data_IF_937080330013
#
_entry.id   IF_937080330013
#
_cell.length_a   1.000
_cell.length_b   1.000
_cell.length_c   1.000
_cell.angle_alpha   90.00
_cell.angle_beta   90.00
_cell.angle_gamma   90.00
#
_symmetry.space_group_name_H-M   'P 1'
#
loop_
_entity.id
_entity.type
_entity.pdbx_description
1 polymer ?
2 non-polymer ?
3 non-polymer ?
4 water ?
#
# COMPACT_ATOMS: atom_id res chain seq x y z
N UNK A 43 23.61 2.35 10.78
CA UNK A 43 23.46 3.85 10.81
C UNK A 43 22.71 4.37 9.60
N UNK A 44 22.08 3.46 8.83
CA UNK A 44 21.24 3.89 7.72
C UNK A 44 19.78 3.94 8.15
N UNK A 45 19.15 5.11 7.93
CA UNK A 45 17.75 5.29 8.26
C UNK A 45 16.89 4.51 7.27
N UNK A 46 15.85 3.85 7.82
CA UNK A 46 14.79 3.27 7.02
C UNK A 46 13.73 4.35 6.79
N UNK A 47 13.46 4.66 5.52
CA UNK A 47 12.56 5.73 5.16
C UNK A 47 11.40 5.16 4.36
N UNK A 48 10.17 5.58 4.71
CA UNK A 48 8.98 5.19 3.97
C UNK A 48 7.95 6.32 4.05
N UNK A 49 6.91 6.26 3.18
CA UNK A 49 5.77 7.15 3.27
C UNK A 49 5.05 6.89 4.60
N UNK A 50 4.49 7.95 5.20
CA UNK A 50 3.84 7.78 6.49
C UNK A 50 2.34 7.68 6.27
N UNK A 51 1.86 6.46 6.08
CA UNK A 51 0.51 6.25 5.56
C UNK A 51 -0.52 6.56 6.64
N UNK A 52 -0.10 6.43 7.89
CA UNK A 52 -0.99 6.61 9.03
C UNK A 52 -1.69 7.97 8.97
N UNK A 53 -1.14 8.89 8.16
CA UNK A 53 -1.60 10.27 8.05
C UNK A 53 -3.11 10.32 7.80
N UNK A 54 -3.60 9.39 6.97
CA UNK A 54 -4.94 9.39 6.41
C UNK A 54 -5.85 8.43 7.19
N UNK A 55 -5.44 8.07 8.40
CA UNK A 55 -6.18 7.10 9.17
C UNK A 55 -6.92 7.81 10.32
N UNK A 56 -8.02 7.22 10.76
CA UNK A 56 -8.73 7.72 11.92
C UNK A 56 -8.12 7.16 13.20
N UNK A 57 -6.97 6.50 13.08
CA UNK A 57 -6.30 5.96 14.26
C UNK A 57 -5.15 6.88 14.67
N UNK A 58 -4.86 7.84 13.79
CA UNK A 58 -3.77 8.80 13.95
C UNK A 58 -3.76 9.39 15.36
N UNK A 59 -4.83 10.07 15.76
CA UNK A 59 -4.85 10.74 17.06
C UNK A 59 -4.42 9.74 18.12
N UNK A 60 -5.13 8.62 18.20
CA UNK A 60 -4.84 7.58 19.18
C UNK A 60 -3.38 7.14 19.09
N UNK A 61 -2.84 7.06 17.87
CA UNK A 61 -1.46 6.62 17.69
C UNK A 61 -0.49 7.66 18.25
N UNK A 62 -0.74 8.93 17.91
CA UNK A 62 0.03 10.07 18.41
C UNK A 62 -0.04 10.15 19.93
N UNK A 63 -1.23 9.91 20.51
CA UNK A 63 -1.39 10.00 21.95
C UNK A 63 -0.35 9.14 22.67
N UNK A 64 0.06 8.04 22.04
CA UNK A 64 0.90 7.09 22.77
C UNK A 64 2.35 7.22 22.33
N UNK A 65 2.60 7.58 21.06
CA UNK A 65 3.96 7.43 20.56
C UNK A 65 4.56 8.76 20.12
N UNK A 66 3.74 9.79 19.90
CA UNK A 66 4.28 11.06 19.45
C UNK A 66 4.86 11.81 20.65
N UNK A 67 6.05 12.38 20.48
CA UNK A 67 6.52 13.34 21.46
C UNK A 67 5.59 14.53 21.41
N UNK A 68 4.95 14.82 22.54
CA UNK A 68 3.91 15.83 22.60
C UNK A 68 4.52 17.22 22.43
N UNK A 69 3.68 18.16 21.98
CA UNK A 69 4.14 19.49 21.64
C UNK A 69 4.56 20.23 22.90
N UNK A 70 4.06 19.80 24.06
CA UNK A 70 4.42 20.47 25.28
C UNK A 70 5.84 20.08 25.70
N UNK A 71 6.41 19.09 24.99
CA UNK A 71 7.77 18.66 25.26
C UNK A 71 8.77 19.25 24.28
N UNK A 72 8.32 20.07 23.33
CA UNK A 72 9.26 20.63 22.36
C UNK A 72 9.52 22.07 22.77
N UNK A 73 10.74 22.36 23.24
CA UNK A 73 11.00 23.63 23.88
C UNK A 73 11.28 24.78 22.89
N UNK A 74 12.21 24.59 21.95
CA UNK A 74 12.54 25.68 21.05
C UNK A 74 13.12 25.12 19.75
N UNK A 75 13.25 25.99 18.74
CA UNK A 75 13.86 25.53 17.50
C UNK A 75 14.74 26.66 16.95
N UNK A 76 15.83 26.27 16.27
CA UNK A 76 16.53 27.25 15.46
C UNK A 76 17.20 26.53 14.29
N UNK A 77 17.87 27.32 13.45
CA UNK A 77 18.31 26.89 12.14
C UNK A 77 19.37 27.88 11.66
N UNK A 78 20.25 27.43 10.76
CA UNK A 78 21.46 28.18 10.43
C UNK A 78 21.25 29.11 9.23
N UNK A 79 20.09 29.07 8.57
CA UNK A 79 19.94 29.83 7.37
C UNK A 79 18.75 30.78 7.34
N UNK A 80 18.31 31.27 8.51
CA UNK A 80 17.25 32.26 8.56
C UNK A 80 15.97 31.72 7.94
N UNK A 81 15.19 32.62 7.32
CA UNK A 81 13.88 32.31 6.80
C UNK A 81 13.68 33.16 5.55
N UNK A 82 12.89 32.65 4.61
CA UNK A 82 12.36 33.43 3.52
C UNK A 82 11.04 34.07 3.97
N UNK A 83 10.93 35.39 3.76
CA UNK A 83 9.73 36.13 4.07
C UNK A 83 9.36 35.86 5.53
N UNK A 84 8.12 35.42 5.75
CA UNK A 84 7.66 35.16 7.11
C UNK A 84 7.29 33.68 7.28
N UNK A 85 7.99 32.80 6.52
CA UNK A 85 7.97 31.36 6.71
C UNK A 85 8.96 31.02 7.81
N UNK A 86 8.57 31.36 9.05
CA UNK A 86 9.45 31.33 10.21
C UNK A 86 9.63 29.91 10.71
N UNK A 87 10.72 29.68 11.45
CA UNK A 87 11.18 28.35 11.80
C UNK A 87 10.25 27.69 12.82
N UNK A 88 9.48 28.52 13.57
CA UNK A 88 8.50 27.95 14.47
C UNK A 88 7.46 27.18 13.66
N UNK A 89 7.31 27.55 12.38
CA UNK A 89 6.29 26.90 11.58
C UNK A 89 6.67 25.47 11.18
N UNK A 90 7.88 25.04 11.58
CA UNK A 90 8.34 23.69 11.31
C UNK A 90 7.85 22.73 12.40
N UNK A 91 7.36 23.26 13.52
CA UNK A 91 6.98 22.41 14.65
C UNK A 91 5.74 23.01 15.30
N UNK A 92 4.87 23.62 14.49
CA UNK A 92 3.68 24.27 15.00
C UNK A 92 2.47 23.33 15.03
N UNK A 93 2.65 22.09 14.56
CA UNK A 93 1.61 21.06 14.60
C UNK A 93 0.66 21.15 13.42
N UNK A 94 0.97 22.02 12.44
CA UNK A 94 0.05 22.21 11.35
C UNK A 94 0.80 21.95 10.04
N UNK A 95 0.35 20.92 9.31
CA UNK A 95 0.98 20.51 8.06
C UNK A 95 0.88 21.60 7.00
N UNK A 96 -0.12 22.50 7.15
CA UNK A 96 -0.43 23.47 6.11
C UNK A 96 0.33 24.79 6.29
N UNK A 97 1.28 24.81 7.24
CA UNK A 97 2.21 25.91 7.45
C UNK A 97 3.65 25.38 7.37
N UNK A 98 4.55 26.17 6.79
CA UNK A 98 5.89 25.67 6.59
C UNK A 98 6.92 26.74 6.93
N UNK A 99 8.12 26.29 7.36
CA UNK A 99 9.36 27.06 7.36
C UNK A 99 10.05 26.87 6.01
N UNK A 100 10.53 27.97 5.43
CA UNK A 100 11.46 27.94 4.31
C UNK A 100 12.70 28.73 4.70
N UNK A 101 13.87 28.17 4.40
CA UNK A 101 15.11 28.88 4.65
C UNK A 101 15.11 30.22 3.90
N UNK A 102 15.94 31.15 4.40
CA UNK A 102 16.25 32.38 3.72
C UNK A 102 17.59 32.26 2.99
N UNK A 103 18.35 31.20 3.32
CA UNK A 103 19.59 30.91 2.61
C UNK A 103 19.51 29.51 1.99
N UNK A 104 19.52 29.37 0.63
CA UNK A 104 19.52 28.06 -0.02
C UNK A 104 20.85 27.33 0.14
N UNK A 105 20.78 25.99 0.21
CA UNK A 105 21.93 25.13 0.03
C UNK A 105 22.69 25.54 -1.23
N UNK A 106 23.99 25.83 -1.06
CA UNK A 106 24.90 26.09 -2.17
C UNK A 106 26.09 25.16 -2.03
N UNK A 107 27.07 25.34 -2.93
CA UNK A 107 28.29 24.57 -3.01
C UNK A 107 29.03 24.57 -1.67
N UNK A 108 28.63 25.45 -0.73
CA UNK A 108 29.42 25.77 0.45
C UNK A 108 28.55 26.05 1.68
N UNK A 109 27.24 25.85 1.56
CA UNK A 109 26.39 26.02 2.73
C UNK A 109 25.38 24.87 2.75
N UNK A 110 25.23 24.25 3.93
CA UNK A 110 24.23 23.24 4.21
C UNK A 110 23.24 23.74 5.27
N UNK A 111 21.95 23.67 4.95
CA UNK A 111 20.90 24.08 5.88
C UNK A 111 20.76 23.01 6.95
N UNK A 112 20.63 23.45 8.20
CA UNK A 112 20.34 22.52 9.27
C UNK A 112 19.35 23.16 10.24
N UNK A 113 18.65 22.31 10.98
CA UNK A 113 17.64 22.77 11.92
C UNK A 113 17.96 22.04 13.22
N UNK A 114 17.83 22.74 14.37
CA UNK A 114 18.11 22.13 15.66
C UNK A 114 16.90 22.30 16.60
N UNK A 115 16.36 21.16 17.07
CA UNK A 115 15.22 21.15 17.96
C UNK A 115 15.68 20.82 19.38
N UNK A 116 15.27 21.67 20.33
CA UNK A 116 15.54 21.44 21.74
C UNK A 116 14.28 20.94 22.42
N UNK A 117 14.42 19.83 23.15
CA UNK A 117 13.31 19.26 23.91
C UNK A 117 13.36 19.79 25.33
N UNK A 118 12.21 19.77 26.01
CA UNK A 118 12.10 20.28 27.37
C UNK A 118 12.92 19.42 28.33
N UNK A 119 13.07 18.13 28.01
CA UNK A 119 13.84 17.22 28.84
C UNK A 119 14.41 16.17 27.90
N UNK A 120 15.43 15.43 28.33
CA UNK A 120 16.01 14.39 27.50
C UNK A 120 14.93 13.39 27.12
N UNK A 121 14.90 13.02 25.82
CA UNK A 121 13.77 12.30 25.26
C UNK A 121 14.27 11.21 24.30
N UNK A 122 13.74 10.01 24.48
CA UNK A 122 14.11 8.86 23.67
C UNK A 122 13.23 8.82 22.42
N UNK A 123 13.89 8.94 21.25
CA UNK A 123 13.22 9.12 19.95
C UNK A 123 13.82 8.12 18.96
N UNK A 124 12.96 7.49 18.14
CA UNK A 124 13.43 6.52 17.17
C UNK A 124 13.01 6.91 15.75
N UNK A 125 12.09 7.88 15.63
CA UNK A 125 11.59 8.23 14.32
C UNK A 125 11.27 9.71 14.24
N UNK A 126 11.49 10.27 13.04
CA UNK A 126 11.09 11.60 12.66
C UNK A 126 10.06 11.45 11.54
N UNK A 127 8.93 12.17 11.60
CA UNK A 127 8.04 12.27 10.46
C UNK A 127 8.18 13.69 9.92
N UNK A 128 8.46 13.81 8.62
CA UNK A 128 8.84 15.07 8.04
C UNK A 128 8.13 15.24 6.69
N UNK A 129 7.68 16.46 6.42
CA UNK A 129 7.27 16.76 5.06
C UNK A 129 7.95 18.06 4.67
N UNK A 130 8.21 18.26 3.37
CA UNK A 130 8.57 19.59 2.88
C UNK A 130 7.30 20.46 2.82
N UNK A 131 7.44 21.73 2.44
CA UNK A 131 6.32 22.64 2.26
C UNK A 131 5.23 22.00 1.40
N UNK A 132 3.96 22.35 1.70
CA UNK A 132 2.81 21.70 1.10
C UNK A 132 1.84 22.73 0.50
N UNK A 133 2.38 23.83 -0.02
CA UNK A 133 1.56 24.89 -0.60
C UNK A 133 1.64 24.82 -2.12
N UNK A 134 1.50 25.97 -2.80
CA UNK A 134 1.65 26.06 -4.25
C UNK A 134 2.95 25.41 -4.71
N UNK A 135 4.04 25.57 -3.93
CA UNK A 135 5.37 25.10 -4.30
C UNK A 135 5.68 23.75 -3.65
N UNK A 136 4.62 22.97 -3.42
CA UNK A 136 4.64 21.62 -2.85
C UNK A 136 5.94 20.89 -3.19
N UNK A 137 6.65 20.42 -2.17
CA UNK A 137 7.80 19.54 -2.37
C UNK A 137 9.11 20.31 -2.47
N UNK A 138 9.03 21.60 -2.79
CA UNK A 138 10.27 22.35 -2.96
C UNK A 138 11.03 22.34 -1.63
N UNK A 139 12.32 22.01 -1.72
CA UNK A 139 13.18 22.09 -0.54
C UNK A 139 13.14 20.80 0.28
N UNK A 140 12.53 19.76 -0.27
CA UNK A 140 12.52 18.47 0.42
C UNK A 140 13.95 18.00 0.67
N UNK A 141 14.15 17.34 1.82
CA UNK A 141 15.42 16.78 2.23
C UNK A 141 15.61 15.39 1.60
N UNK A 142 16.05 15.40 0.34
CA UNK A 142 16.36 14.21 -0.44
C UNK A 142 17.45 13.41 0.26
N UNK A 143 18.37 14.11 0.94
CA UNK A 143 19.42 13.50 1.75
C UNK A 143 19.59 14.26 3.06
N UNK A 144 19.73 13.51 4.16
CA UNK A 144 19.71 14.12 5.47
C UNK A 144 20.59 13.32 6.42
N UNK A 145 20.96 13.97 7.53
CA UNK A 145 21.68 13.35 8.64
C UNK A 145 21.10 13.87 9.95
N UNK A 146 21.09 13.01 10.98
CA UNK A 146 20.48 13.31 12.26
C UNK A 146 21.55 13.16 13.35
N UNK A 147 21.70 14.20 14.16
CA UNK A 147 22.71 14.22 15.22
C UNK A 147 22.02 14.48 16.56
N UNK A 148 22.61 13.93 17.63
CA UNK A 148 22.11 14.10 18.98
C UNK A 148 23.09 14.96 19.78
N UNK A 149 22.56 15.71 20.74
CA UNK A 149 23.31 16.28 21.84
C UNK A 149 22.52 16.01 23.12
N UNK A 150 23.24 15.86 24.24
CA UNK A 150 22.57 15.63 25.51
C UNK A 150 22.57 16.90 26.35
N UNK A 151 23.07 18.01 25.79
CA UNK A 151 22.97 19.26 26.54
C UNK A 151 22.32 20.32 25.68
N UNK A 152 22.11 21.50 26.29
CA UNK A 152 21.32 22.58 25.71
C UNK A 152 22.14 23.50 24.81
N UNK A 153 23.47 23.51 24.96
CA UNK A 153 24.31 24.41 24.17
C UNK A 153 25.57 23.67 23.76
N UNK A 154 26.28 24.18 22.74
CA UNK A 154 27.57 23.64 22.35
C UNK A 154 27.51 22.79 21.10
N UNK A 155 28.63 22.74 20.36
CA UNK A 155 28.76 21.95 19.15
C UNK A 155 29.41 20.60 19.49
N UNK A 156 28.67 19.76 20.24
CA UNK A 156 29.15 18.44 20.63
C UNK A 156 28.28 17.37 19.97
N UNK A 157 27.70 17.67 18.80
CA UNK A 157 26.76 16.76 18.18
C UNK A 157 27.46 15.48 17.67
N UNK A 158 26.89 14.31 17.99
CA UNK A 158 27.29 13.04 17.37
C UNK A 158 26.24 12.52 16.38
N UNK A 159 26.69 11.95 15.26
CA UNK A 159 25.79 11.45 14.22
C UNK A 159 25.00 10.25 14.73
N UNK A 160 23.65 10.30 14.60
CA UNK A 160 22.75 9.20 14.93
C UNK A 160 22.42 8.42 13.65
N UNK A 161 22.13 9.10 12.54
CA UNK A 161 21.69 8.39 11.35
C UNK A 161 21.82 9.26 10.09
N UNK A 162 21.93 8.59 8.93
CA UNK A 162 21.82 9.25 7.64
C UNK A 162 20.76 8.53 6.80
N UNK A 163 20.25 9.21 5.76
CA UNK A 163 19.29 8.59 4.88
C UNK A 163 19.01 9.37 3.60
N UNK A 164 18.21 8.75 2.72
CA UNK A 164 17.79 9.38 1.49
C UNK A 164 16.32 9.07 1.23
N UNK A 165 15.71 9.84 0.33
CA UNK A 165 14.41 9.51 -0.23
C UNK A 165 14.29 10.19 -1.58
N UNK A 166 14.02 9.37 -2.60
CA UNK A 166 14.16 9.78 -3.99
C UNK A 166 12.83 9.58 -4.71
N UNK A 167 11.95 8.80 -4.07
CA UNK A 167 10.64 8.48 -4.62
C UNK A 167 9.94 9.76 -5.09
N UNK A 168 9.68 10.68 -4.15
CA UNK A 168 8.94 11.91 -4.37
C UNK A 168 9.48 12.98 -3.41
N UNK A 169 9.26 14.25 -3.74
CA UNK A 169 9.58 15.33 -2.82
C UNK A 169 8.32 15.84 -2.12
N UNK A 170 7.15 15.25 -2.42
CA UNK A 170 5.89 15.84 -1.99
C UNK A 170 5.23 14.98 -0.91
N UNK A 171 5.95 13.95 -0.47
CA UNK A 171 5.41 12.97 0.46
C UNK A 171 5.76 13.36 1.88
N UNK A 172 4.92 12.85 2.78
CA UNK A 172 5.14 12.89 4.22
C UNK A 172 5.81 11.58 4.58
N UNK A 173 7.05 11.66 5.10
CA UNK A 173 7.90 10.48 5.24
C UNK A 173 8.21 10.19 6.70
N UNK A 174 8.41 8.91 6.99
CA UNK A 174 8.81 8.40 8.29
C UNK A 174 10.26 7.93 8.23
N UNK A 175 11.09 8.51 9.10
CA UNK A 175 12.52 8.27 9.12
C UNK A 175 12.82 7.55 10.44
N UNK A 176 13.32 6.32 10.31
CA UNK A 176 13.38 5.38 11.42
C UNK A 176 14.84 4.97 11.63
N UNK A 177 15.25 5.01 12.90
CA UNK A 177 16.64 4.79 13.28
C UNK A 177 16.66 4.11 14.65
N UNK A 178 17.85 3.77 15.14
CA UNK A 178 17.99 3.26 16.50
C UNK A 178 17.37 4.24 17.48
N UNK A 179 16.56 3.78 18.46
CA UNK A 179 16.09 4.64 19.55
C UNK A 179 17.25 5.35 20.24
N UNK A 180 17.25 6.69 20.22
CA UNK A 180 18.35 7.44 20.82
C UNK A 180 17.82 8.53 21.76
N UNK A 181 18.60 8.83 22.79
CA UNK A 181 18.29 9.95 23.66
C UNK A 181 18.63 11.27 22.97
N UNK A 182 17.76 12.27 23.18
CA UNK A 182 18.06 13.60 22.69
C UNK A 182 17.67 14.63 23.75
N UNK A 183 18.59 15.57 23.98
CA UNK A 183 18.18 16.87 24.49
C UNK A 183 17.97 17.80 23.29
N UNK A 184 18.92 17.78 22.35
CA UNK A 184 18.83 18.54 21.12
C UNK A 184 18.95 17.56 19.95
N UNK A 185 18.12 17.75 18.91
CA UNK A 185 18.22 16.95 17.69
C UNK A 185 18.56 17.88 16.54
N UNK A 186 19.57 17.51 15.76
CA UNK A 186 19.97 18.29 14.60
C UNK A 186 19.63 17.53 13.31
N UNK A 187 18.95 18.23 12.41
CA UNK A 187 18.62 17.70 11.10
C UNK A 187 19.35 18.53 10.04
N UNK A 188 20.27 17.88 9.30
CA UNK A 188 21.00 18.53 8.22
C UNK A 188 20.36 18.22 6.86
N UNK A 189 20.15 19.28 6.07
CA UNK A 189 19.67 19.12 4.70
C UNK A 189 20.86 18.87 3.77
N UNK A 190 21.35 17.62 3.77
CA UNK A 190 22.49 17.24 2.95
C UNK A 190 22.20 17.55 1.47
N UNK A 191 21.03 17.11 0.97
CA UNK A 191 20.56 17.61 -0.31
C UNK A 191 19.10 18.04 -0.15
N UNK A 192 18.80 19.24 -0.68
CA UNK A 192 17.45 19.79 -0.62
C UNK A 192 16.97 20.10 -2.04
N UNK A 193 15.89 19.42 -2.45
CA UNK A 193 15.28 19.67 -3.75
C UNK A 193 15.23 21.17 -4.03
N UNK A 194 15.91 21.57 -5.10
CA UNK A 194 15.97 22.97 -5.54
C UNK A 194 16.54 23.88 -4.44
N UNK A 195 17.12 23.28 -3.38
CA UNK A 195 18.13 23.91 -2.52
C UNK A 195 17.54 24.76 -1.39
N UNK A 196 16.36 25.34 -1.64
CA UNK A 196 15.68 26.19 -0.68
C UNK A 196 14.94 25.31 0.32
N UNK A 197 15.70 24.69 1.23
CA UNK A 197 15.22 23.73 2.23
C UNK A 197 13.92 24.23 2.85
N UNK A 198 12.97 23.32 3.06
CA UNK A 198 11.69 23.66 3.67
C UNK A 198 11.23 22.52 4.57
N UNK A 199 10.31 22.86 5.49
CA UNK A 199 9.70 21.89 6.38
C UNK A 199 8.27 22.33 6.74
N UNK A 200 7.30 21.54 6.27
CA UNK A 200 5.94 21.67 6.74
C UNK A 200 5.91 21.40 8.25
N UNK A 201 6.40 20.22 8.64
CA UNK A 201 6.50 19.84 10.03
C UNK A 201 7.67 18.87 10.17
N UNK A 202 8.26 18.86 11.37
CA UNK A 202 8.96 17.71 11.93
C UNK A 202 8.17 17.20 13.15
N UNK A 203 7.93 15.90 13.14
CA UNK A 203 7.28 15.23 14.25
C UNK A 203 8.23 14.12 14.72
N UNK A 204 8.12 13.79 16.01
CA UNK A 204 9.08 12.91 16.68
C UNK A 204 8.29 11.81 17.38
N UNK A 205 8.83 10.59 17.32
CA UNK A 205 8.14 9.43 17.84
C UNK A 205 9.07 8.62 18.71
N UNK A 206 8.51 8.06 19.79
CA UNK A 206 9.17 7.06 20.60
C UNK A 206 9.11 5.73 19.86
N UNK A 207 9.85 4.75 20.38
CA UNK A 207 9.87 3.44 19.76
C UNK A 207 8.52 2.76 19.98
N UNK A 208 8.12 2.00 18.95
CA UNK A 208 6.90 1.21 18.97
C UNK A 208 7.34 -0.24 18.71
N UNK A 209 7.50 -0.99 19.80
CA UNK A 209 8.08 -2.32 19.74
C UNK A 209 7.10 -3.32 19.12
N UNK A 210 5.80 -3.17 19.42
CA UNK A 210 4.78 -4.08 18.87
C UNK A 210 4.64 -3.87 17.36
N UNK A 211 4.77 -2.61 16.94
CA UNK A 211 4.84 -2.30 15.53
C UNK A 211 6.02 -3.01 14.87
N UNK A 212 7.20 -2.93 15.50
CA UNK A 212 8.39 -3.56 14.94
C UNK A 212 8.20 -5.07 14.89
N UNK A 213 7.57 -5.64 15.92
CA UNK A 213 7.32 -7.07 15.95
C UNK A 213 6.40 -7.44 14.79
N UNK A 214 5.31 -6.67 14.63
CA UNK A 214 4.33 -7.00 13.60
C UNK A 214 5.02 -7.03 12.24
N UNK A 215 6.05 -6.21 12.03
CA UNK A 215 6.71 -6.14 10.73
C UNK A 215 7.52 -7.40 10.48
N UNK A 216 7.62 -8.26 11.48
CA UNK A 216 8.26 -9.54 11.32
C UNK A 216 7.25 -10.69 11.15
N UNK A 217 6.00 -10.35 10.83
CA UNK A 217 4.96 -11.36 10.70
C UNK A 217 5.31 -12.33 9.57
N UNK A 218 5.77 -11.80 8.44
CA UNK A 218 6.10 -12.60 7.27
C UNK A 218 7.61 -12.57 7.02
N UNK A 219 8.07 -13.45 6.14
CA UNK A 219 9.49 -13.64 5.92
C UNK A 219 10.06 -12.57 4.99
N UNK A 220 9.20 -11.89 4.23
CA UNK A 220 9.69 -10.94 3.25
C UNK A 220 8.54 -10.07 2.74
N UNK A 221 8.82 -9.27 1.72
CA UNK A 221 7.84 -8.30 1.25
C UNK A 221 6.72 -8.94 0.42
N UNK A 222 6.92 -10.15 -0.13
CA UNK A 222 5.82 -10.77 -0.85
C UNK A 222 4.75 -11.38 0.08
N UNK A 223 4.98 -11.34 1.40
CA UNK A 223 3.96 -11.59 2.41
C UNK A 223 3.22 -12.88 2.08
N UNK A 224 3.97 -13.95 1.80
CA UNK A 224 3.34 -15.19 1.36
C UNK A 224 3.81 -16.34 2.23
N UNK A 225 4.62 -16.02 3.25
CA UNK A 225 5.17 -17.04 4.13
C UNK A 225 5.27 -16.46 5.53
N UNK A 226 4.65 -17.13 6.50
CA UNK A 226 4.64 -16.64 7.87
C UNK A 226 6.01 -16.93 8.48
N UNK A 227 6.60 -15.95 9.18
CA UNK A 227 7.84 -16.19 9.92
C UNK A 227 7.68 -17.33 10.92
N UNK A 228 8.78 -18.03 11.18
CA UNK A 228 8.80 -19.13 12.14
C UNK A 228 8.20 -18.72 13.48
N UNK A 229 8.39 -17.44 13.84
CA UNK A 229 7.92 -16.88 15.11
C UNK A 229 6.40 -17.00 15.27
N UNK A 230 5.69 -17.09 14.15
CA UNK A 230 4.23 -16.95 14.16
C UNK A 230 3.60 -18.13 13.42
N UNK A 231 4.36 -19.23 13.25
CA UNK A 231 4.05 -20.23 12.23
C UNK A 231 3.04 -21.28 12.72
N UNK A 232 2.29 -21.00 13.79
CA UNK A 232 1.18 -21.87 14.18
C UNK A 232 0.00 -20.98 14.58
N UNK A 233 -1.22 -21.50 14.51
CA UNK A 233 -2.39 -20.71 14.89
C UNK A 233 -2.30 -20.25 16.34
N UNK A 234 -1.66 -21.06 17.19
CA UNK A 234 -1.59 -20.71 18.60
C UNK A 234 -0.60 -19.55 18.80
N UNK A 235 0.50 -19.55 18.04
CA UNK A 235 1.46 -18.46 18.13
C UNK A 235 0.81 -17.16 17.68
N UNK A 236 0.00 -17.29 16.63
CA UNK A 236 -0.58 -16.14 15.96
C UNK A 236 -1.64 -15.53 16.87
N UNK A 237 -2.46 -16.39 17.51
CA UNK A 237 -3.45 -15.94 18.47
C UNK A 237 -2.77 -15.21 19.64
N UNK A 238 -1.70 -15.79 20.17
CA UNK A 238 -0.99 -15.15 21.27
C UNK A 238 -0.58 -13.74 20.83
N UNK A 239 0.04 -13.64 19.63
CA UNK A 239 0.48 -12.37 19.10
C UNK A 239 -0.69 -11.38 19.04
N UNK A 240 -1.81 -11.82 18.48
CA UNK A 240 -2.94 -10.94 18.28
C UNK A 240 -3.46 -10.42 19.62
N UNK A 241 -3.53 -11.30 20.62
CA UNK A 241 -3.94 -10.94 21.97
C UNK A 241 -2.97 -9.90 22.52
N UNK A 242 -1.67 -10.12 22.31
CA UNK A 242 -0.62 -9.18 22.69
C UNK A 242 -0.88 -7.79 22.08
N UNK A 243 -1.62 -7.74 20.97
CA UNK A 243 -1.73 -6.55 20.14
C UNK A 243 -3.05 -5.80 20.39
N UNK A 244 -3.96 -6.38 21.17
CA UNK A 244 -5.36 -5.95 21.13
C UNK A 244 -5.53 -4.52 21.67
N UNK A 245 -4.65 -4.09 22.58
CA UNK A 245 -4.80 -2.79 23.24
C UNK A 245 -3.99 -1.71 22.54
N UNK A 246 -3.33 -2.06 21.42
CA UNK A 246 -2.52 -1.13 20.65
C UNK A 246 -3.40 -0.15 19.87
N UNK A 247 -3.03 1.15 19.78
CA UNK A 247 -3.81 2.13 19.01
C UNK A 247 -4.14 1.78 17.55
N UNK A 248 -3.28 1.03 16.86
CA UNK A 248 -3.60 0.73 15.47
C UNK A 248 -3.86 -0.77 15.30
N UNK A 249 -4.38 -1.38 16.36
CA UNK A 249 -4.77 -2.78 16.35
C UNK A 249 -5.57 -3.13 15.10
N UNK A 250 -6.56 -2.28 14.75
CA UNK A 250 -7.50 -2.62 13.68
C UNK A 250 -6.78 -2.61 12.34
N UNK A 251 -5.58 -2.01 12.32
CA UNK A 251 -4.81 -1.96 11.09
C UNK A 251 -3.94 -3.22 11.00
N UNK A 252 -3.75 -3.93 12.11
CA UNK A 252 -2.94 -5.15 12.09
C UNK A 252 -3.80 -6.37 11.82
N UNK A 253 -5.14 -6.23 11.88
CA UNK A 253 -6.04 -7.37 11.81
C UNK A 253 -5.94 -8.04 10.45
N UNK A 254 -5.77 -7.22 9.40
CA UNK A 254 -5.73 -7.71 8.04
C UNK A 254 -4.56 -8.68 7.88
N UNK A 255 -3.37 -8.23 8.27
CA UNK A 255 -2.18 -9.04 8.13
C UNK A 255 -2.26 -10.30 8.98
N UNK A 256 -2.82 -10.17 10.19
CA UNK A 256 -2.98 -11.38 11.02
C UNK A 256 -3.91 -12.38 10.34
N UNK A 257 -4.97 -11.88 9.71
CA UNK A 257 -5.94 -12.73 9.02
C UNK A 257 -5.28 -13.41 7.84
N UNK A 258 -4.50 -12.64 7.06
CA UNK A 258 -3.67 -13.16 5.98
C UNK A 258 -2.77 -14.31 6.47
N UNK A 259 -2.06 -14.12 7.60
CA UNK A 259 -1.21 -15.17 8.13
C UNK A 259 -2.05 -16.41 8.49
N UNK A 260 -3.21 -16.19 9.11
CA UNK A 260 -4.14 -17.27 9.44
C UNK A 260 -4.51 -18.04 8.17
N UNK A 261 -4.84 -17.34 7.09
CA UNK A 261 -5.24 -18.06 5.88
C UNK A 261 -4.05 -18.83 5.30
N UNK A 262 -2.83 -18.29 5.41
CA UNK A 262 -1.67 -18.95 4.83
C UNK A 262 -1.38 -20.23 5.64
N UNK A 263 -1.51 -20.17 6.95
CA UNK A 263 -1.25 -21.35 7.77
C UNK A 263 -2.28 -22.44 7.49
N UNK A 264 -3.49 -22.09 7.05
CA UNK A 264 -4.53 -23.09 6.86
C UNK A 264 -4.76 -23.36 5.36
N UNK A 265 -3.83 -22.98 4.48
CA UNK A 265 -4.02 -23.16 3.06
C UNK A 265 -3.90 -24.64 2.72
N UNK A 266 -4.61 -25.05 1.67
CA UNK A 266 -4.41 -26.40 1.14
C UNK A 266 -3.50 -26.32 -0.08
N UNK A 267 -2.99 -27.47 -0.51
CA UNK A 267 -2.06 -27.55 -1.63
C UNK A 267 -2.70 -27.18 -2.97
N UNK A 268 -1.89 -26.68 -3.91
CA UNK A 268 -2.39 -26.41 -5.24
C UNK A 268 -2.76 -27.71 -5.95
N UNK A 269 -4.00 -27.83 -6.46
CA UNK A 269 -4.39 -29.02 -7.18
C UNK A 269 -5.46 -28.66 -8.22
N UNK A 270 -5.08 -28.12 -9.39
CA UNK A 270 -6.04 -27.42 -10.24
C UNK A 270 -6.82 -28.45 -11.03
N UNK A 271 -8.04 -28.09 -11.41
CA UNK A 271 -8.86 -28.99 -12.20
C UNK A 271 -9.00 -28.44 -13.60
N UNK A 272 -9.28 -29.35 -14.54
CA UNK A 272 -9.70 -29.00 -15.89
C UNK A 272 -11.13 -28.49 -15.82
N UNK A 273 -11.31 -27.16 -15.93
CA UNK A 273 -12.62 -26.52 -15.89
C UNK A 273 -13.43 -26.93 -17.12
N UNK A 274 -14.76 -26.91 -16.99
CA UNK A 274 -15.62 -27.07 -18.17
C UNK A 274 -16.16 -25.71 -18.58
N UNK A 275 -16.03 -25.35 -19.87
CA UNK A 275 -16.49 -24.05 -20.32
C UNK A 275 -17.62 -24.25 -21.34
N UNK A 276 -18.74 -23.54 -21.12
CA UNK A 276 -19.82 -23.51 -22.10
C UNK A 276 -20.58 -22.20 -22.08
N UNK A 277 -21.26 -21.93 -23.19
CA UNK A 277 -22.17 -20.82 -23.35
C UNK A 277 -23.30 -20.95 -22.32
N UNK A 278 -23.64 -19.87 -21.65
CA UNK A 278 -24.73 -19.92 -20.69
C UNK A 278 -25.64 -18.70 -20.91
N UNK A 279 -26.88 -18.81 -20.43
CA UNK A 279 -27.82 -17.70 -20.43
C UNK A 279 -28.47 -17.51 -19.06
N UNK A 280 -28.10 -18.31 -18.04
CA UNK A 280 -28.78 -18.19 -16.75
C UNK A 280 -28.56 -16.81 -16.11
N UNK A 281 -27.63 -16.00 -16.65
CA UNK A 281 -27.39 -14.66 -16.12
C UNK A 281 -28.62 -13.77 -16.36
N UNK A 282 -29.43 -14.12 -17.34
CA UNK A 282 -30.64 -13.39 -17.62
C UNK A 282 -31.68 -13.63 -16.53
N UNK A 283 -31.52 -14.76 -15.80
CA UNK A 283 -32.50 -15.28 -14.85
C UNK A 283 -32.27 -14.62 -13.50
N UNK A 284 -33.01 -13.52 -13.31
CA UNK A 284 -32.90 -12.58 -12.20
C UNK A 284 -33.05 -13.29 -10.86
N UNK A 285 -34.09 -14.13 -10.74
CA UNK A 285 -34.37 -14.94 -9.55
C UNK A 285 -33.17 -15.85 -9.25
N UNK A 286 -32.60 -16.46 -10.29
CA UNK A 286 -31.45 -17.35 -10.12
C UNK A 286 -30.22 -16.58 -9.66
N UNK A 287 -30.00 -15.38 -10.24
CA UNK A 287 -28.94 -14.48 -9.82
C UNK A 287 -29.05 -14.13 -8.34
N UNK A 288 -30.27 -13.89 -7.87
CA UNK A 288 -30.51 -13.53 -6.48
C UNK A 288 -30.00 -14.65 -5.57
N UNK A 289 -30.05 -15.89 -6.07
CA UNK A 289 -29.66 -17.03 -5.25
C UNK A 289 -28.23 -17.48 -5.49
N UNK A 290 -27.70 -17.34 -6.71
CA UNK A 290 -26.46 -18.03 -7.00
C UNK A 290 -25.34 -17.11 -7.45
N UNK A 291 -25.66 -15.87 -7.85
CA UNK A 291 -24.62 -14.94 -8.24
C UNK A 291 -24.23 -14.11 -7.04
N UNK A 292 -22.90 -13.96 -6.89
CA UNK A 292 -22.32 -13.10 -5.87
C UNK A 292 -22.69 -11.67 -6.18
N UNK A 293 -23.28 -10.91 -5.22
CA UNK A 293 -23.67 -9.52 -5.44
C UNK A 293 -22.47 -8.71 -5.89
N UNK A 294 -22.69 -7.79 -6.85
CA UNK A 294 -21.61 -6.93 -7.32
C UNK A 294 -21.06 -6.11 -6.14
N UNK A 295 -21.89 -5.90 -5.11
CA UNK A 295 -21.45 -5.08 -3.99
C UNK A 295 -20.34 -5.79 -3.22
N UNK A 296 -20.08 -7.07 -3.50
CA UNK A 296 -19.04 -7.76 -2.73
C UNK A 296 -17.66 -7.57 -3.38
N UNK A 297 -17.59 -6.80 -4.46
CA UNK A 297 -16.33 -6.50 -5.12
C UNK A 297 -15.71 -5.31 -4.42
N UNK A 298 -14.49 -5.47 -3.91
CA UNK A 298 -13.83 -4.38 -3.23
C UNK A 298 -13.06 -3.55 -4.23
N UNK A 299 -12.40 -4.23 -5.18
CA UNK A 299 -11.45 -3.61 -6.09
C UNK A 299 -11.27 -4.51 -7.29
N UNK A 300 -10.99 -3.90 -8.43
CA UNK A 300 -10.55 -4.62 -9.61
C UNK A 300 -9.31 -3.90 -10.13
N UNK A 301 -8.33 -4.68 -10.59
CA UNK A 301 -7.23 -4.12 -11.36
C UNK A 301 -6.89 -5.11 -12.47
N UNK A 302 -5.92 -4.73 -13.31
CA UNK A 302 -5.38 -5.57 -14.37
C UNK A 302 -3.96 -5.09 -14.64
N UNK A 303 -3.17 -5.90 -15.34
CA UNK A 303 -1.72 -5.69 -15.37
C UNK A 303 -1.29 -5.02 -16.67
N UNK A 304 -2.23 -4.74 -17.57
CA UNK A 304 -1.87 -4.26 -18.90
C UNK A 304 -2.48 -2.90 -19.28
N UNK A 305 -2.82 -2.08 -18.27
CA UNK A 305 -3.43 -0.76 -18.48
C UNK A 305 -4.71 -0.96 -19.29
N UNK A 306 -5.16 0.08 -20.03
CA UNK A 306 -6.32 -0.05 -20.89
C UNK A 306 -6.22 0.82 -22.13
N UNK A 307 -7.01 0.46 -23.15
CA UNK A 307 -7.07 1.20 -24.39
C UNK A 307 -8.17 2.25 -24.36
N UNK A 308 -7.83 3.49 -24.76
CA UNK A 308 -8.82 4.55 -24.98
C UNK A 308 -9.72 4.71 -23.73
N UNK A 309 -11.02 4.57 -23.95
CA UNK A 309 -11.99 4.80 -22.89
C UNK A 309 -12.51 3.48 -22.29
N UNK A 310 -11.82 2.37 -22.60
CA UNK A 310 -12.34 1.08 -22.18
C UNK A 310 -11.67 0.66 -20.86
N UNK A 311 -11.97 1.40 -19.79
CA UNK A 311 -11.35 1.23 -18.48
C UNK A 311 -11.87 -0.05 -17.80
N UNK A 312 -11.19 -0.46 -16.74
CA UNK A 312 -11.35 -1.81 -16.19
C UNK A 312 -12.69 -1.92 -15.46
N UNK A 313 -13.17 -0.81 -14.89
CA UNK A 313 -14.44 -0.87 -14.18
C UNK A 313 -15.54 -1.30 -15.14
N UNK A 314 -15.35 -1.13 -16.45
CA UNK A 314 -16.46 -1.48 -17.33
C UNK A 314 -16.70 -2.99 -17.42
N UNK A 315 -15.77 -3.78 -16.90
CA UNK A 315 -15.91 -5.22 -16.89
C UNK A 315 -16.85 -5.69 -15.78
N UNK A 316 -17.20 -4.79 -14.84
CA UNK A 316 -17.97 -5.18 -13.66
C UNK A 316 -19.12 -4.20 -13.41
N UNK A 317 -19.75 -3.72 -14.46
CA UNK A 317 -20.77 -2.70 -14.27
C UNK A 317 -22.13 -3.31 -14.60
N UNK A 318 -22.20 -4.63 -14.70
CA UNK A 318 -23.46 -5.30 -14.97
C UNK A 318 -24.12 -4.75 -16.24
N UNK A 319 -23.31 -4.53 -17.28
CA UNK A 319 -23.81 -4.14 -18.57
C UNK A 319 -22.97 -4.84 -19.65
N UNK A 320 -23.66 -5.70 -20.42
CA UNK A 320 -22.96 -6.54 -21.39
C UNK A 320 -22.42 -5.73 -22.57
N UNK A 321 -22.79 -4.44 -22.64
CA UNK A 321 -22.47 -3.58 -23.76
C UNK A 321 -21.23 -2.74 -23.47
N UNK A 322 -20.88 -2.55 -22.20
CA UNK A 322 -19.62 -1.87 -21.91
C UNK A 322 -18.56 -2.92 -21.61
N UNK A 323 -17.30 -2.63 -21.97
CA UNK A 323 -16.23 -3.58 -21.73
C UNK A 323 -14.92 -2.86 -21.44
N UNK A 324 -14.05 -3.55 -20.69
CA UNK A 324 -12.64 -3.21 -20.56
C UNK A 324 -11.92 -3.82 -21.75
N UNK A 325 -10.90 -3.10 -22.23
CA UNK A 325 -9.97 -3.63 -23.21
C UNK A 325 -8.56 -3.22 -22.76
N UNK A 326 -7.62 -4.17 -22.82
CA UNK A 326 -6.27 -3.94 -22.32
C UNK A 326 -5.60 -2.86 -23.18
N UNK A 327 -4.57 -2.24 -22.63
CA UNK A 327 -3.60 -1.54 -23.46
C UNK A 327 -2.35 -2.35 -23.86
N UNK A 328 -2.20 -3.62 -23.44
CA UNK A 328 -0.98 -4.39 -23.71
C UNK A 328 -1.31 -5.76 -24.28
N UNK A 329 -0.73 -6.09 -25.45
CA UNK A 329 -0.95 -7.37 -26.14
C UNK A 329 -0.37 -8.55 -25.36
N UNK A 330 -1.01 -9.72 -25.48
CA UNK A 330 -0.41 -10.99 -25.08
C UNK A 330 0.83 -11.21 -25.95
N UNK A 331 1.94 -11.63 -25.33
CA UNK A 331 3.14 -11.91 -26.10
C UNK A 331 3.85 -13.12 -25.50
N UNK A 332 5.04 -13.41 -26.03
CA UNK A 332 5.93 -14.38 -25.40
C UNK A 332 6.25 -13.99 -23.98
N UNK A 333 6.39 -12.69 -23.69
CA UNK A 333 6.80 -12.29 -22.36
C UNK A 333 5.66 -11.73 -21.49
N UNK A 334 4.41 -11.69 -22.00
CA UNK A 334 3.35 -11.01 -21.26
C UNK A 334 2.02 -11.72 -21.44
N UNK A 335 1.28 -11.86 -20.33
CA UNK A 335 -0.11 -12.29 -20.36
C UNK A 335 -0.98 -11.33 -19.59
N UNK A 336 -2.13 -11.02 -20.18
CA UNK A 336 -3.10 -10.15 -19.54
C UNK A 336 -3.69 -10.88 -18.33
N UNK A 337 -3.73 -10.17 -17.21
CA UNK A 337 -4.26 -10.69 -15.96
C UNK A 337 -5.21 -9.67 -15.33
N UNK A 338 -6.33 -10.16 -14.79
CA UNK A 338 -7.27 -9.30 -14.10
C UNK A 338 -7.43 -9.85 -12.67
N UNK A 339 -7.32 -8.96 -11.68
CA UNK A 339 -7.53 -9.37 -10.29
C UNK A 339 -8.74 -8.66 -9.70
N UNK A 340 -9.61 -9.44 -9.06
CA UNK A 340 -10.76 -8.90 -8.36
C UNK A 340 -10.63 -9.27 -6.89
N UNK A 341 -10.82 -8.30 -6.00
CA UNK A 341 -10.74 -8.55 -4.58
C UNK A 341 -12.13 -8.44 -3.99
N UNK A 342 -12.43 -9.27 -3.00
CA UNK A 342 -13.78 -9.29 -2.42
C UNK A 342 -13.73 -8.63 -1.05
N UNK A 343 -14.86 -8.04 -0.68
CA UNK A 343 -15.12 -7.58 0.68
C UNK A 343 -15.11 -8.75 1.65
N UNK A 344 -15.98 -9.73 1.40
CA UNK A 344 -16.07 -10.93 2.23
C UNK A 344 -15.68 -12.13 1.38
N UNK A 345 -14.91 -13.04 2.00
CA UNK A 345 -14.58 -14.34 1.41
C UNK A 345 -15.86 -14.93 0.82
N UNK A 346 -15.72 -15.70 -0.24
CA UNK A 346 -16.88 -16.25 -0.92
C UNK A 346 -16.46 -17.58 -1.56
N UNK A 347 -17.33 -18.59 -1.46
CA UNK A 347 -17.02 -19.84 -2.13
C UNK A 347 -17.74 -19.83 -3.46
N UNK A 348 -16.97 -20.02 -4.55
CA UNK A 348 -17.51 -19.99 -5.89
C UNK A 348 -17.19 -21.32 -6.57
N UNK A 349 -18.03 -21.72 -7.54
CA UNK A 349 -17.68 -22.82 -8.43
C UNK A 349 -17.73 -22.40 -9.90
N UNK A 350 -18.19 -21.16 -10.20
CA UNK A 350 -18.25 -20.73 -11.60
C UNK A 350 -17.80 -19.29 -11.79
N UNK A 351 -16.98 -19.05 -12.83
CA UNK A 351 -16.72 -17.69 -13.33
C UNK A 351 -17.38 -17.52 -14.69
N UNK A 352 -18.19 -16.46 -14.85
CA UNK A 352 -18.86 -16.20 -16.12
C UNK A 352 -18.25 -14.96 -16.76
N UNK A 353 -18.06 -15.00 -18.08
CA UNK A 353 -17.32 -13.93 -18.74
C UNK A 353 -17.70 -13.82 -20.21
N UNK A 354 -17.35 -12.66 -20.79
CA UNK A 354 -17.48 -12.44 -22.22
C UNK A 354 -16.41 -11.48 -22.69
N UNK A 355 -16.31 -11.31 -24.01
CA UNK A 355 -15.41 -10.32 -24.59
C UNK A 355 -16.19 -9.06 -24.97
N UNK A 356 -15.52 -8.09 -25.63
CA UNK A 356 -16.28 -7.09 -26.37
C UNK A 356 -17.10 -7.84 -27.42
N UNK A 357 -18.36 -7.43 -27.57
CA UNK A 357 -19.33 -8.19 -28.33
C UNK A 357 -19.25 -7.83 -29.81
N UNK A 358 -18.61 -6.69 -30.13
CA UNK A 358 -18.63 -6.27 -31.52
C UNK A 358 -18.01 -7.37 -32.38
N UNK A 359 -16.77 -7.77 -32.06
CA UNK A 359 -16.02 -8.68 -32.93
C UNK A 359 -15.26 -9.74 -32.14
N UNK A 360 -15.51 -9.83 -30.82
CA UNK A 360 -14.91 -10.86 -29.96
C UNK A 360 -13.39 -10.70 -29.84
N UNK A 361 -12.86 -9.56 -30.30
CA UNK A 361 -11.47 -9.23 -30.05
C UNK A 361 -11.18 -9.34 -28.55
N UNK A 362 -10.13 -10.11 -28.21
CA UNK A 362 -9.60 -10.20 -26.86
C UNK A 362 -10.30 -11.26 -26.00
N UNK A 363 -11.13 -12.08 -26.63
CA UNK A 363 -11.81 -13.18 -25.99
C UNK A 363 -10.81 -14.16 -25.37
N UNK A 364 -11.09 -14.56 -24.12
CA UNK A 364 -10.18 -15.46 -23.44
C UNK A 364 -10.38 -16.88 -23.96
N UNK A 365 -9.54 -17.29 -24.90
CA UNK A 365 -9.73 -18.59 -25.53
C UNK A 365 -9.21 -19.67 -24.60
N UNK A 366 -8.19 -19.32 -23.81
CA UNK A 366 -7.77 -20.21 -22.76
C UNK A 366 -7.60 -19.41 -21.47
N UNK A 367 -8.12 -19.94 -20.35
CA UNK A 367 -8.20 -19.16 -19.13
C UNK A 367 -7.60 -19.97 -18.00
N UNK A 368 -6.75 -19.30 -17.20
CA UNK A 368 -6.23 -19.84 -15.95
C UNK A 368 -6.88 -19.08 -14.81
N UNK A 369 -7.44 -19.83 -13.85
CA UNK A 369 -8.11 -19.21 -12.73
C UNK A 369 -7.32 -19.48 -11.45
N UNK A 370 -6.96 -18.40 -10.71
CA UNK A 370 -6.23 -18.55 -9.45
C UNK A 370 -7.08 -18.03 -8.30
N UNK A 371 -6.92 -18.66 -7.12
CA UNK A 371 -7.54 -18.16 -5.89
C UNK A 371 -6.47 -17.66 -4.91
N UNK A 372 -6.82 -16.63 -4.14
CA UNK A 372 -6.09 -16.22 -2.95
C UNK A 372 -7.07 -16.06 -1.80
N UNK A 373 -6.66 -16.52 -0.62
CA UNK A 373 -7.45 -16.36 0.60
C UNK A 373 -6.85 -15.22 1.43
N UNK A 374 -5.90 -14.48 0.86
CA UNK A 374 -5.41 -13.28 1.54
C UNK A 374 -5.82 -12.05 0.75
N UNK A 375 -5.75 -10.89 1.41
CA UNK A 375 -6.17 -9.62 0.85
C UNK A 375 -5.05 -9.05 0.00
N UNK A 376 -3.82 -9.53 0.23
CA UNK A 376 -2.64 -9.02 -0.45
C UNK A 376 -1.49 -10.01 -0.25
N UNK A 377 -0.40 -9.81 -0.98
CA UNK A 377 0.71 -10.74 -0.97
C UNK A 377 0.65 -11.73 -2.13
N UNK A 378 1.78 -12.37 -2.44
CA UNK A 378 1.85 -13.23 -3.62
C UNK A 378 1.35 -14.63 -3.26
N UNK A 379 0.05 -14.77 -3.05
CA UNK A 379 -0.47 -15.93 -2.36
C UNK A 379 -1.49 -16.65 -3.24
N UNK A 380 -1.44 -16.39 -4.55
CA UNK A 380 -2.40 -16.96 -5.47
C UNK A 380 -2.05 -18.42 -5.72
N UNK A 381 -3.06 -19.30 -5.76
CA UNK A 381 -2.75 -20.63 -6.24
C UNK A 381 -3.69 -20.94 -7.40
N UNK A 382 -3.22 -21.76 -8.35
CA UNK A 382 -3.99 -22.08 -9.54
C UNK A 382 -5.11 -23.04 -9.16
N UNK A 383 -6.36 -22.72 -9.56
CA UNK A 383 -7.50 -23.56 -9.23
C UNK A 383 -8.05 -24.30 -10.45
N UNK A 384 -7.95 -23.70 -11.64
CA UNK A 384 -8.58 -24.32 -12.79
C UNK A 384 -7.97 -23.76 -14.07
N UNK A 385 -8.11 -24.53 -15.13
CA UNK A 385 -7.78 -24.10 -16.48
C UNK A 385 -8.78 -24.74 -17.42
N UNK A 386 -9.11 -24.04 -18.48
CA UNK A 386 -10.03 -24.49 -19.51
C UNK A 386 -9.92 -23.57 -20.74
N UNK A 387 -10.58 -23.97 -21.82
CA UNK A 387 -10.49 -23.33 -23.12
C UNK A 387 -11.88 -23.33 -23.71
N UNK A 388 -12.16 -22.35 -24.59
CA UNK A 388 -13.37 -22.31 -25.39
C UNK A 388 -13.06 -21.42 -26.58
N UNK A 389 -13.67 -21.76 -27.71
CA UNK A 389 -13.62 -20.97 -28.92
C UNK A 389 -14.33 -19.65 -28.65
N UNK A 390 -13.88 -18.54 -29.26
CA UNK A 390 -14.57 -17.26 -29.13
C UNK A 390 -16.01 -17.41 -29.62
N UNK A 391 -16.92 -16.80 -28.86
CA UNK A 391 -18.34 -16.85 -29.13
C UNK A 391 -18.91 -15.56 -28.58
N UNK A 392 -19.98 -15.07 -29.22
CA UNK A 392 -20.80 -14.01 -28.66
C UNK A 392 -21.45 -14.53 -27.37
N UNK A 393 -21.97 -13.60 -26.55
CA UNK A 393 -22.68 -13.97 -25.33
C UNK A 393 -21.71 -14.26 -24.18
N UNK A 394 -22.18 -14.96 -23.14
CA UNK A 394 -21.31 -15.20 -22.01
C UNK A 394 -20.99 -16.68 -21.87
N UNK A 395 -19.84 -16.96 -21.23
CA UNK A 395 -19.38 -18.33 -21.06
C UNK A 395 -19.11 -18.56 -19.58
N UNK A 396 -19.48 -19.74 -19.06
CA UNK A 396 -19.08 -20.10 -17.71
C UNK A 396 -17.85 -20.99 -17.78
N UNK A 397 -16.89 -20.76 -16.87
CA UNK A 397 -15.91 -21.78 -16.49
C UNK A 397 -16.39 -22.44 -15.20
N UNK A 398 -16.73 -23.73 -15.23
CA UNK A 398 -17.07 -24.43 -13.99
C UNK A 398 -15.89 -25.28 -13.50
N UNK A 399 -15.57 -25.14 -12.21
CA UNK A 399 -14.45 -25.79 -11.51
C UNK A 399 -14.95 -26.19 -10.13
N UNK A 400 -14.09 -26.78 -9.28
CA UNK A 400 -14.46 -27.24 -7.93
C UNK A 400 -14.72 -26.06 -6.99
N UNK A 401 -15.74 -26.15 -6.12
CA UNK A 401 -16.03 -25.10 -5.14
C UNK A 401 -14.76 -24.66 -4.43
N UNK A 402 -14.42 -23.37 -4.56
CA UNK A 402 -13.19 -22.83 -4.01
C UNK A 402 -13.50 -21.55 -3.25
N UNK A 403 -12.82 -21.33 -2.12
CA UNK A 403 -12.94 -20.09 -1.38
C UNK A 403 -11.97 -19.02 -1.92
N UNK A 404 -12.46 -17.79 -2.12
CA UNK A 404 -11.71 -16.69 -2.70
C UNK A 404 -11.79 -15.43 -1.83
N UNK A 405 -10.63 -14.84 -1.53
CA UNK A 405 -10.58 -13.48 -1.04
C UNK A 405 -10.31 -12.57 -2.22
N UNK A 406 -9.48 -13.05 -3.17
CA UNK A 406 -9.21 -12.41 -4.44
C UNK A 406 -9.21 -13.51 -5.51
N UNK A 407 -9.53 -13.12 -6.75
CA UNK A 407 -9.44 -14.03 -7.89
C UNK A 407 -8.56 -13.35 -8.94
N UNK A 408 -7.67 -14.13 -9.56
CA UNK A 408 -6.95 -13.67 -10.72
C UNK A 408 -7.43 -14.44 -11.94
N UNK A 409 -7.70 -13.70 -13.01
CA UNK A 409 -8.22 -14.26 -14.24
C UNK A 409 -7.17 -14.02 -15.31
N UNK A 410 -6.56 -15.11 -15.78
CA UNK A 410 -5.44 -14.94 -16.69
C UNK A 410 -5.85 -15.31 -18.10
N UNK A 411 -5.55 -14.41 -19.05
CA UNK A 411 -5.80 -14.74 -20.42
C UNK A 411 -4.60 -15.53 -20.91
N UNK A 412 -4.64 -16.86 -20.81
CA UNK A 412 -3.50 -17.67 -21.25
C UNK A 412 -3.33 -17.62 -22.78
N UNK A 413 -4.47 -17.70 -23.49
CA UNK A 413 -4.53 -17.49 -24.93
C UNK A 413 -5.78 -16.66 -25.24
N UNK A 414 -5.69 -15.74 -26.21
CA UNK A 414 -6.77 -14.78 -26.40
C UNK A 414 -6.88 -14.40 -27.87
N UNK A 415 -8.11 -14.08 -28.30
CA UNK A 415 -8.33 -13.78 -29.72
C UNK A 415 -7.55 -12.52 -30.12
N UNK A 416 -6.80 -12.63 -31.23
CA UNK A 416 -5.94 -11.57 -31.73
C UNK A 416 -4.96 -11.10 -30.65
N UNK A 417 -4.69 -11.95 -29.64
CA UNK A 417 -3.71 -11.66 -28.59
C UNK A 417 -4.10 -10.41 -27.79
N UNK A 418 -5.36 -9.99 -27.96
CA UNK A 418 -5.89 -8.87 -27.20
C UNK A 418 -6.39 -9.36 -25.84
N UNK A 419 -7.15 -8.53 -25.12
CA UNK A 419 -7.91 -9.01 -23.97
C UNK A 419 -9.03 -8.02 -23.68
N UNK A 420 -10.27 -8.52 -23.67
CA UNK A 420 -11.44 -7.72 -23.31
C UNK A 420 -12.37 -8.54 -22.42
N UNK A 421 -13.13 -7.83 -21.59
CA UNK A 421 -14.19 -8.37 -20.75
C UNK A 421 -15.40 -7.44 -20.81
N UNK A 422 -16.54 -7.90 -21.35
CA UNK A 422 -17.75 -7.09 -21.26
C UNK A 422 -18.28 -7.21 -19.83
N UNK A 423 -18.40 -8.43 -19.30
CA UNK A 423 -18.72 -8.65 -17.88
C UNK A 423 -17.94 -9.83 -17.31
N UNK A 424 -17.69 -9.76 -16.00
CA UNK A 424 -17.06 -10.82 -15.24
C UNK A 424 -17.89 -11.02 -13.98
N UNK A 425 -18.43 -12.24 -13.87
CA UNK A 425 -19.44 -12.56 -12.87
C UNK A 425 -19.03 -13.83 -12.15
N UNK A 426 -19.55 -14.00 -10.94
CA UNK A 426 -19.06 -15.01 -10.04
C UNK A 426 -20.27 -15.73 -9.47
N UNK A 427 -20.31 -17.06 -9.68
CA UNK A 427 -21.46 -17.84 -9.21
C UNK A 427 -21.05 -18.83 -8.13
N UNK A 428 -21.99 -19.06 -7.21
CA UNK A 428 -21.80 -19.98 -6.09
C UNK A 428 -22.36 -21.35 -6.43
N UNK A 429 -21.90 -22.41 -5.73
CA UNK A 429 -22.36 -23.78 -5.99
C UNK A 429 -23.80 -24.07 -5.54
X LIG B 1 3.90 23.51 10.14
X LIG C 1 -19.66 -4.12 -18.79
X LIG D 1 -27.36 -23.29 -15.03
X LIG D 1 -26.45 -24.32 -14.68
X LIG D 1 -28.73 -23.51 -14.45
X LIG D 1 -29.24 -24.74 -14.95
X LIG D 1 -29.68 -22.41 -14.78
X LIG D 1 -30.80 -22.42 -13.90
X LIG E 1 4.76 1.76 10.08
X LIG E 1 4.76 0.80 9.02
X LIG E 1 3.53 2.64 10.03
X LIG E 1 2.34 1.84 10.00
X LIG E 1 3.43 3.58 11.21
X LIG E 1 2.75 2.93 12.29
#
# INVERSE_FOLDING_TARGET
>A
MGSSHHHHHHSSGLVPRGSHMASQELNTKNNSKVEVSHDDESHQARVSKFDLYNSDKLDAYNQEFQVSRSNIKSINNNGGKYNSSTIDKAIDGNLETHWETGKPNDANFTNEVVVTFNEITNIDRIVYSARRDSARGKGFAKEFEIYASLKDEGDDFNLVSSGEYTESTRDLVEIKFNPTDFKRLKFKFKKADQNWASAAEFMFYKEDKLNEKFNGLFTDSSMNKVSEEFNTLEKLNAFENELKDHPIYDLYKEGLNNARAILTETSENPTKATLGQITYNLNDDYNNQYRMPYKNIKAIKNNGRHYAAQNIEKAIDNDVNTYWETGTLNSSSFNNEVEVEFNDLVTLDRIVYGSRQSDLKGFAEEVYIYASRTSKGDTYKLVATGAHEATKGLVEAKFEPTEFKRVKFKFKKSKQNSATLNELMFYKPDEVYSSIPKLFTDGTMSELS
>B hetero
1 CA CA
>C hetero
1 CA CA
>D hetero
1 GOL C1 O1 C2 O2 C3 O3
>E hetero
1 GOL C1 O1 C2 O2 C3 O3
#
